data_IF_456992617402
#
_entry.id   IF_456992617402
#
_cell.length_a   1.000
_cell.length_b   1.000
_cell.length_c   1.000
_cell.angle_alpha   90.00
_cell.angle_beta   90.00
_cell.angle_gamma   90.00
#
_symmetry.space_group_name_H-M   'P 1'
#
loop_
_entity.id
_entity.type
_entity.pdbx_description
1 polymer ?
#
# COMPACT_ATOMS: atom_id res chain seq x y z
N UNK A 1 -4.10 -8.03 2.19
CA UNK A 1 -3.77 -9.00 3.39
C UNK A 1 -4.46 -10.41 3.09
N UNK A 2 -5.94 -10.13 3.03
CA UNK A 2 -6.70 -11.43 3.30
C UNK A 2 -5.99 -12.60 1.99
N UNK A 3 -5.65 -12.40 1.05
CA UNK A 3 -5.39 -12.99 -0.09
C UNK A 3 -3.60 -13.81 -0.26
N UNK A 4 -2.68 -13.13 0.60
CA UNK A 4 -1.62 -13.28 0.75
C UNK A 4 -1.49 -13.78 2.18
N UNK A 5 -2.37 -14.10 3.23
CA UNK A 5 -2.10 -14.64 4.57
C UNK A 5 -1.60 -15.76 4.50
N UNK A 6 -1.58 -16.76 3.46
CA UNK A 6 -1.00 -18.17 3.46
C UNK A 6 0.56 -18.07 2.91
N UNK A 7 1.17 -17.13 1.95
CA UNK A 7 2.29 -16.59 1.58
C UNK A 7 2.97 -15.94 2.82
N UNK A 8 2.29 -14.83 3.12
CA UNK A 8 3.33 -13.90 4.05
C UNK A 8 3.07 -13.84 5.87
N UNK A 9 2.13 -15.49 6.32
CA UNK A 9 2.09 -15.62 7.28
C UNK A 9 3.56 -16.08 7.91
N UNK A 10 4.23 -16.73 6.69
CA UNK A 10 5.62 -16.85 7.63
C UNK A 10 6.82 -16.39 7.69
N UNK A 11 6.74 -15.14 7.06
CA UNK A 11 8.08 -14.13 6.96
C UNK A 11 7.84 -12.87 6.53
N UNK A 12 6.52 -12.45 6.43
CA UNK A 12 5.87 -10.95 6.64
C UNK A 12 6.19 -10.46 5.02
N UNK A 13 5.55 -8.86 5.27
CA UNK A 13 5.56 -8.02 3.93
C UNK A 13 6.19 -6.79 4.33
N UNK A 14 6.54 -6.61 2.71
CA UNK A 14 7.82 -4.98 2.72
C UNK A 14 7.38 -4.67 1.68
N UNK A 15 7.39 -2.67 1.75
CA UNK A 15 6.69 -2.04 1.13
C UNK A 15 7.46 -1.01 0.64
N UNK A 16 7.97 0.12 0.34
CA UNK A 16 8.34 1.56 -0.09
C UNK A 16 7.39 2.50 0.42
N UNK A 17 6.83 3.49 1.24
CA UNK A 17 5.98 4.45 1.08
C UNK A 17 6.25 5.39 2.06
N UNK A 18 5.95 6.69 1.53
CA UNK A 18 6.41 7.74 2.38
C UNK A 18 4.83 8.48 3.13
N UNK A 19 4.07 7.44 2.35
CA UNK A 19 2.41 7.92 2.04
C UNK A 19 1.42 7.06 3.44
N UNK A 20 0.25 7.20 2.38
CA UNK A 20 -0.89 6.46 3.08
C UNK A 20 -0.72 5.00 2.90
N UNK A 21 -0.40 4.31 1.55
CA UNK A 21 0.55 3.25 1.32
C UNK A 21 0.55 2.41 2.87
N UNK A 22 2.28 3.45 2.89
CA UNK A 22 2.78 2.60 4.13
C UNK A 22 2.04 2.00 5.88
N UNK A 23 1.30 3.20 5.95
CA UNK A 23 0.39 3.17 6.80
C UNK A 23 -1.06 2.16 6.75
N UNK A 24 -1.50 1.58 5.42
CA UNK A 24 -2.29 0.98 5.30
C UNK A 24 -1.54 -0.42 5.42
N UNK A 25 -0.48 -0.91 4.63
CA UNK A 25 -0.05 -2.18 5.00
C UNK A 25 0.69 -2.61 6.59
N UNK A 26 0.55 -1.44 6.92
CA UNK A 26 1.20 -1.22 8.33
C UNK A 26 -0.22 -2.03 9.47
N UNK A 27 -1.46 -1.02 9.11
CA UNK A 27 -3.03 -1.09 9.15
C UNK A 27 -3.08 -3.21 9.12
N UNK A 28 -3.34 -3.47 8.12
CA UNK A 28 -3.28 -4.33 7.46
C UNK A 28 -3.01 -5.85 8.12
N UNK A 29 -1.43 -5.57 8.20
CA UNK A 29 -0.58 -6.19 8.33
C UNK A 29 -1.21 -6.54 9.86
N UNK A 30 -1.64 -5.49 10.80
CA UNK A 30 -2.07 -5.90 12.47
C UNK A 30 -2.74 -6.77 12.73
N UNK A 31 -3.74 -6.52 11.75
CA UNK A 31 -5.10 -7.31 11.26
C UNK A 31 -4.97 -8.88 11.71
N UNK A 32 -4.41 -8.97 10.65
CA UNK A 32 -3.89 -10.47 10.31
C UNK A 32 -2.86 -11.16 11.48
N UNK A 33 -2.12 -10.15 12.11
CA UNK A 33 -0.88 -10.79 12.63
C UNK A 33 0.65 -11.15 11.91
N UNK A 34 0.66 -10.47 10.96
CA UNK A 34 1.92 -10.60 10.37
C UNK A 34 3.06 -9.60 10.11
N UNK A 35 4.16 -10.17 10.09
CA UNK A 35 5.13 -8.76 10.11
C UNK A 35 5.23 -7.65 9.03
N UNK A 36 5.25 -6.53 9.15
CA UNK A 36 4.99 -5.61 8.48
C UNK A 36 6.84 -4.34 8.26
N UNK A 37 7.13 -4.45 7.19
CA UNK A 37 8.13 -3.50 7.00
C UNK A 37 8.16 -2.32 6.48
N UNK A 38 7.91 -1.40 6.48
CA UNK A 38 8.04 -0.24 5.74
C UNK A 38 9.13 0.57 5.19
N UNK A 39 9.50 0.77 4.03
CA UNK A 39 10.75 1.54 3.91
C UNK A 39 10.51 2.97 3.91
N UNK A 40 11.08 3.49 4.13
CA UNK A 40 11.41 5.38 3.85
C UNK A 40 12.58 5.97 3.72
N UNK A 41 12.23 6.58 2.43
CA UNK A 41 14.21 7.65 2.70
C UNK A 41 14.19 8.23 4.11
N UNK A 42 15.61 8.63 3.98
CA UNK A 42 16.29 9.40 5.12
C UNK A 42 15.56 10.93 4.91
N UNK A 43 15.55 11.01 6.19
CA UNK A 43 14.72 12.54 6.25
C UNK A 43 12.67 12.58 6.11
N UNK A 44 12.19 11.34 5.87
CA UNK A 44 11.02 11.18 5.55
C UNK A 44 10.31 11.82 7.20
N UNK A 45 9.19 12.49 6.73
CA UNK A 45 8.05 13.00 7.56
C UNK A 45 8.12 12.50 9.21
N UNK A 46 8.87 12.99 10.24
CA UNK A 46 8.44 11.81 11.29
C UNK A 46 6.87 11.37 12.01
N UNK A 47 6.06 12.71 11.52
CA UNK A 47 4.71 12.62 12.17
C UNK A 47 4.49 11.03 11.54
N UNK A 48 4.61 10.84 9.80
CA UNK A 48 4.32 9.85 9.17
C UNK A 48 5.23 8.58 9.58
N UNK A 49 6.02 8.58 9.77
CA UNK A 49 6.83 7.39 10.57
C UNK A 49 6.17 7.33 11.78
N UNK A 50 6.09 7.92 12.62
CA UNK A 50 5.56 7.62 14.03
C UNK A 50 4.33 6.87 14.09
N UNK A 51 3.36 7.83 12.51
CA UNK A 51 1.76 7.18 12.34
C UNK A 51 2.08 5.45 11.99
N UNK A 52 3.00 5.10 11.24
CA UNK A 52 3.14 4.02 10.67
C UNK A 52 3.66 2.73 11.86
N UNK A 53 4.59 3.31 12.56
CA UNK A 53 5.13 2.63 13.57
C UNK A 53 4.25 2.22 14.80
N UNK A 54 3.47 3.17 15.04
CA UNK A 54 1.98 3.10 15.94
C UNK A 54 1.34 2.39 15.55
N UNK A 55 0.99 2.01 14.19
CA UNK A 55 0.14 0.47 13.45
C UNK A 55 1.35 -0.67 13.56
N UNK A 56 2.31 -0.76 13.95
CA UNK A 56 3.10 -1.58 14.63
C UNK A 56 3.86 -2.62 13.46
N UNK A 57 4.20 -1.67 12.36
CA UNK A 57 5.08 -1.92 11.44
C UNK A 57 6.90 -1.69 11.72
N UNK A 58 7.65 -2.14 11.35
CA UNK A 58 8.52 -1.70 11.21
C UNK A 58 9.22 -0.91 10.38
N UNK A 59 9.56 0.10 10.92
CA UNK A 59 10.37 1.35 10.00
C UNK A 59 11.84 1.31 9.59
N UNK A 60 12.01 1.32 7.92
CA UNK A 60 13.30 0.92 7.82
C UNK A 60 13.66 2.47 6.94
N UNK A 61 14.83 3.07 7.63
CA UNK A 61 15.39 4.50 6.73
C UNK A 61 16.23 3.94 5.73
N UNK A 62 16.05 3.77 3.89
CA UNK A 62 16.76 3.40 3.36
C UNK A 62 16.82 4.18 1.82
N UNK A 63 18.15 5.10 1.44
CA UNK A 63 18.32 5.15 0.55
C UNK A 63 17.97 6.73 0.80
N UNK A 64 18.17 8.08 0.12
CA UNK A 64 17.49 9.46 -0.06
C UNK A 64 16.25 9.90 -0.74
N UNK A 65 15.93 9.36 -1.49
CA UNK A 65 14.21 9.75 -2.35
C UNK A 65 14.06 8.48 -2.32
N UNK A 66 12.42 8.37 -2.55
CA UNK A 66 11.46 7.07 -2.97
C UNK A 66 12.01 6.24 -3.96
N UNK A 67 12.89 6.75 -4.65
CA UNK A 67 13.13 5.85 -6.18
C UNK A 67 14.18 4.84 -5.80
N UNK A 68 14.97 5.41 -5.15
CA UNK A 68 16.09 4.91 -4.24
C UNK A 68 15.56 3.94 -3.15
N UNK A 69 14.64 4.17 -2.57
CA UNK A 69 14.31 3.42 -2.01
C UNK A 69 13.78 2.17 -2.34
N UNK A 70 12.63 2.09 -3.30
CA UNK A 70 12.31 1.53 -4.30
C UNK A 70 12.98 0.28 -4.65
N UNK A 71 13.81 0.48 -4.94
CA UNK A 71 15.45 -0.07 -6.13
C UNK A 71 15.87 -0.94 -5.18
N UNK A 72 15.94 -0.24 -3.77
CA UNK A 72 17.09 -1.40 -2.88
C UNK A 72 16.14 -2.14 -1.53
N UNK A 73 14.33 -1.90 -1.90
CA UNK A 73 13.70 -2.61 -1.47
C UNK A 73 13.15 -4.22 -2.14
N UNK A 74 12.98 -4.26 -3.24
CA UNK A 74 13.39 -5.53 -4.10
C UNK A 74 14.28 -6.55 -3.45
N UNK A 75 15.55 -5.81 -3.73
CA UNK A 75 16.88 -6.89 -3.18
C UNK A 75 16.26 -6.96 -1.72
N UNK A 76 16.13 -6.38 -0.64
CA UNK A 76 15.92 -6.67 0.76
C UNK A 76 14.64 -7.56 0.94
N UNK A 77 13.88 -7.72 0.16
CA UNK A 77 12.25 -8.49 0.23
C UNK A 77 13.27 -10.02 -0.36
N UNK A 78 13.79 -10.35 -1.64
CA UNK A 78 14.28 -11.21 -2.30
C UNK A 78 14.85 -12.09 -0.78
N UNK A 79 16.07 -11.30 -0.43
CA UNK A 79 17.17 -11.85 0.95
C UNK A 79 16.59 -11.85 1.79
N UNK A 80 15.49 -11.69 2.59
CA UNK A 80 15.08 -11.77 3.72
C UNK A 80 13.29 -12.92 3.86
N UNK A 81 13.41 -13.49 2.28
CA UNK A 81 12.22 -13.71 1.69
C UNK A 81 10.57 -13.44 2.49
N UNK A 82 10.87 -11.84 2.63
CA UNK A 82 9.34 -11.02 2.43
C UNK A 82 8.52 -10.94 1.40
N UNK A 83 7.38 -10.85 1.45
CA UNK A 83 6.63 -10.77 0.01
C UNK A 83 6.37 -8.83 -0.22
N UNK A 84 7.30 -8.57 -1.43
CA UNK A 84 6.90 -7.14 -2.06
C UNK A 84 5.69 -6.54 -2.16
N UNK A 85 4.77 -5.87 -1.84
CA UNK A 85 4.09 -5.13 -1.66
C UNK A 85 3.97 -3.84 -2.48
N UNK A 86 3.48 -3.85 -4.09
CA UNK A 86 4.02 -2.31 -4.92
C UNK A 86 2.70 -1.52 -4.48
N UNK A 87 3.55 -0.33 -4.35
CA UNK A 87 1.63 0.98 -4.32
C UNK A 87 0.99 1.22 -5.66
N UNK A 88 1.89 0.96 -6.94
CA UNK A 88 1.45 0.69 -8.19
C UNK A 88 0.74 0.03 -9.15
N UNK A 89 1.61 -1.31 -8.73
CA UNK A 89 1.21 -2.30 -10.01
C UNK A 89 0.86 -3.36 -9.65
N UNK A 90 0.44 -3.52 -8.38
CA UNK A 90 0.28 -4.86 -7.60
C UNK A 90 -1.67 -5.15 -7.96
N UNK A 91 -1.98 -6.05 -8.64
CA UNK A 91 -3.86 -5.91 -9.13
C UNK A 91 -4.53 -5.91 -7.88
N UNK A 92 -3.89 -7.13 -7.03
CA UNK A 92 -5.13 -6.98 -5.38
C UNK A 92 -4.82 -5.82 -4.93
N UNK A 93 -3.97 -5.07 -4.85
CA UNK A 93 -3.47 -3.66 -4.46
C UNK A 93 -4.90 -2.24 -4.88
N UNK A 94 -4.69 -2.56 -6.62
CA UNK A 94 -5.30 -1.69 -7.31
C UNK A 94 -7.02 -2.25 -7.19
N UNK A 95 -7.11 -3.70 -7.12
CA UNK A 95 -8.53 -4.09 -6.67
C UNK A 95 -9.41 -3.24 -5.29
N UNK A 96 -8.27 -3.17 -4.13
CA UNK A 96 -8.42 -3.08 -3.09
C UNK A 96 -8.91 -2.03 -2.89
N UNK A 97 -7.84 -1.03 -3.33
CA UNK A 97 -8.08 0.54 -3.81
C UNK A 97 -9.52 0.74 -3.97
N UNK A 98 -10.13 0.02 -5.32
CA UNK A 98 -10.69 0.08 -5.92
C UNK A 98 -12.07 0.44 -5.03
N UNK A 99 -12.55 -0.49 -4.35
CA UNK A 99 -13.57 -0.56 -3.26
C UNK A 99 -14.18 0.84 -3.10
N UNK A 100 -13.74 1.86 -2.36
CA UNK A 100 -13.85 3.65 -2.01
C UNK A 100 -14.76 3.71 -3.05
N UNK A 101 -14.30 3.27 -4.66
CA UNK A 101 -15.31 4.26 -5.73
C UNK A 101 -16.19 3.16 -5.86
N UNK A 102 -16.27 1.84 -5.38
CA UNK A 102 -17.75 1.32 -5.40
C UNK A 102 -18.65 1.71 -4.77
N UNK A 103 -18.21 1.77 -3.45
CA UNK A 103 -19.25 2.90 -2.34
C UNK A 103 -19.65 4.67 -2.50
N UNK A 104 -19.06 5.03 -3.44
CA UNK A 104 -19.20 6.36 -4.24
C UNK A 104 -20.22 5.84 -5.32
N UNK A 105 -20.03 5.13 -5.71
CA UNK A 105 -21.44 4.75 -6.91
C UNK A 105 -22.55 3.81 -6.30
N UNK A 106 -22.38 3.55 -5.31
CA UNK A 106 -23.40 2.82 -4.46
C UNK A 106 -24.45 3.81 -3.45
N UNK A 107 -23.55 4.96 -3.42
CA UNK A 107 -24.05 6.44 -1.97
C UNK A 107 -24.20 7.39 -3.42
N UNK A 108 -23.84 7.12 -4.38
CA UNK A 108 -24.33 8.80 -5.40
C UNK A 108 -24.29 8.00 -7.12
N UNK A 109 -25.10 7.22 -7.46
CA UNK A 109 -25.55 6.59 -8.71
C UNK A 109 -24.81 7.02 -9.66
N UNK A 110 -25.53 8.42 -9.89
CA UNK A 110 -25.85 9.40 -10.67
C UNK A 110 -24.30 10.61 -10.79
N UNK A 111 -23.32 10.04 -9.83
CA UNK A 111 -21.91 10.81 -9.92
C UNK A 111 -21.64 10.69 -11.25
N UNK A 112 -21.41 11.99 -12.06
CA UNK A 112 -20.50 12.45 -13.55
C UNK A 112 -19.05 12.32 -13.21
N UNK A 113 -18.45 12.76 -12.36
CA UNK A 113 -16.49 13.09 -11.98
C UNK A 113 -16.59 12.91 -10.75
N UNK A 114 -15.73 11.96 -10.67
CA UNK A 114 -14.70 11.43 -9.51
C UNK A 114 -13.30 12.00 -9.45
N UNK A 115 -12.95 13.11 -8.79
CA UNK A 115 -11.66 13.30 -8.36
C UNK A 115 -10.79 12.59 -7.68
N UNK A 116 -9.80 12.01 -7.82
CA UNK A 116 -8.91 11.03 -7.36
C UNK A 116 -7.33 11.78 -7.64
N UNK A 117 -6.28 11.74 -5.65
CA UNK A 117 -5.31 12.01 -5.99
C UNK A 117 -4.35 10.98 -6.79
N UNK A 118 -3.66 11.38 -7.19
CA UNK A 118 -2.69 10.68 -8.06
C UNK A 118 -1.09 10.59 -6.97
N UNK A 119 -0.56 8.89 -6.51
CA UNK A 119 0.67 9.13 -6.09
C UNK A 119 1.23 7.90 -6.85
N UNK A 120 0.99 6.63 -6.54
CA UNK A 120 1.65 5.33 -7.34
C UNK A 120 0.50 5.35 -8.31
N UNK A 121 -0.42 5.53 -8.72
CA UNK A 121 -1.67 5.26 -9.26
C UNK A 121 -2.13 4.37 -9.20
N UNK A 122 -2.38 3.47 -8.49
CA UNK A 122 -3.18 2.60 -7.41
C UNK A 122 -4.56 3.04 -7.57
N UNK A 123 -5.17 4.22 -7.03
CA UNK A 123 -6.23 4.60 -6.53
C UNK A 123 -6.94 4.94 -8.04
N UNK A 124 -6.40 6.04 -9.17
CA UNK A 124 -6.82 6.28 -10.32
C UNK A 124 -7.22 4.74 -11.23
N UNK A 125 -6.63 3.88 -11.20
CA UNK A 125 -6.42 2.76 -11.88
C UNK A 125 -8.13 1.75 -10.98
N UNK A 126 -7.77 1.68 -9.80
CA UNK A 126 -8.92 0.84 -8.96
C UNK A 126 -10.48 1.65 -9.67
N UNK A 127 -9.86 2.85 -9.34
CA UNK A 127 -11.21 3.98 -9.39
C UNK A 127 -11.99 3.69 -11.11
N UNK A 128 -10.90 3.94 -11.83
CA UNK A 128 -11.61 3.53 -13.28
C UNK A 128 -12.09 2.18 -13.87
N UNK A 129 -11.09 1.11 -13.08
CA UNK A 129 -11.55 -0.15 -12.93
C UNK A 129 -13.50 -0.20 -12.55
N UNK A 130 -13.84 0.42 -11.58
CA UNK A 130 -14.68 0.09 -10.40
C UNK A 130 -15.88 0.74 -11.67
N UNK A 131 -15.94 1.93 -11.75
CA UNK A 131 -16.90 2.85 -12.67
C UNK A 131 -17.00 1.72 -14.07
N UNK A 132 -16.35 0.80 -14.81
CA UNK A 132 -16.32 0.09 -15.95
C UNK A 132 -17.51 -0.93 -15.24
N UNK A 133 -17.66 -1.46 -14.03
CA UNK A 133 -18.32 -2.60 -13.60
C UNK A 133 -19.66 -2.01 -12.65
N UNK A 134 -20.26 -0.67 -13.52
CA UNK A 134 -21.60 -0.36 -13.64
C UNK A 134 -22.43 -1.23 -14.22
N UNK A 135 -23.43 -1.57 -13.15
CA UNK A 135 -24.32 -2.47 -13.80
C UNK A 135 -25.83 -1.81 -14.75
#
# INVERSE_FOLDING_TARGET
MANFQDQASNTGVITASTGNHGQSVAYAARLFNIRAVVAMPNGANEAKVKATQNLGAEVRFIGNDFDDCRQHIEKIAEKEGLHYLSSGDDPLIIAGVGTYTLEILEDLPDVDVIIVPIGGGSGAAGSAASTRCRP
#
